data_IF_032976102102
#
_entry.id   IF_032976102102
#
_cell.length_a   1.000
_cell.length_b   1.000
_cell.length_c   1.000
_cell.angle_alpha   90.00
_cell.angle_beta   90.00
_cell.angle_gamma   90.00
#
_symmetry.space_group_name_H-M   'P 1'
#
loop_
_entity.id
_entity.type
_entity.pdbx_description
1 polymer ?
#
# COMPACT_ATOMS: atom_id res chain seq x y z
N UNK A 1 -7.90 7.47 -13.03
CA UNK A 1 -6.32 6.42 -13.60
C UNK A 1 -7.03 5.14 -14.19
N UNK A 2 -8.36 4.06 -13.58
CA UNK A 2 -8.69 3.20 -13.45
C UNK A 2 -9.82 3.83 -15.17
N UNK A 3 -10.08 4.10 -15.46
CA UNK A 3 -10.49 4.24 -16.65
C UNK A 3 -8.83 4.54 -18.31
N UNK A 4 -8.17 4.38 -17.71
CA UNK A 4 -6.82 4.33 -18.51
C UNK A 4 -5.98 3.13 -18.55
N UNK A 5 -6.54 2.00 -17.70
CA UNK A 5 -6.70 0.53 -16.84
C UNK A 5 -6.87 -0.22 -18.12
N UNK A 6 -6.87 -1.15 -18.69
CA UNK A 6 -7.11 -2.74 -19.08
C UNK A 6 -7.97 -3.42 -18.20
N UNK A 7 -7.51 -3.21 -17.03
CA UNK A 7 -8.01 -4.08 -15.85
C UNK A 7 -10.01 -3.38 -15.39
N UNK A 8 -10.74 -4.26 -15.00
CA UNK A 8 -11.20 -3.49 -14.57
C UNK A 8 -11.12 -3.64 -13.10
N UNK A 9 -11.78 -2.35 -12.49
CA UNK A 9 -11.52 -1.60 -11.07
C UNK A 9 -12.87 -1.21 -10.51
N UNK A 10 -13.52 -1.69 -9.66
CA UNK A 10 -14.96 -1.31 -9.45
C UNK A 10 -14.33 -0.60 -8.02
N UNK A 11 -15.22 0.78 -8.01
CA UNK A 11 -14.51 1.40 -6.27
C UNK A 11 -16.24 1.07 -5.73
N UNK A 12 -15.18 0.73 -4.84
CA UNK A 12 -16.79 1.15 -3.01
C UNK A 12 -15.93 1.63 -2.37
N UNK A 13 -16.92 2.11 -1.32
CA UNK A 13 -16.33 3.24 -0.70
C UNK A 13 -17.01 2.95 1.15
N UNK A 14 -16.85 3.57 1.86
CA UNK A 14 -17.21 3.51 3.26
C UNK A 14 -17.43 5.17 3.69
N UNK A 15 -18.48 5.62 2.24
CA UNK A 15 -18.10 7.06 2.02
C UNK A 15 -18.31 8.11 3.17
N UNK A 16 -19.49 7.22 4.56
CA UNK A 16 -19.47 8.33 5.64
C UNK A 16 -17.99 8.79 6.28
N UNK A 17 -17.04 7.12 6.03
CA UNK A 17 -15.87 7.63 6.72
C UNK A 17 -14.85 8.65 5.84
N UNK A 18 -14.49 8.52 4.80
CA UNK A 18 -14.01 8.80 3.40
C UNK A 18 -12.96 7.91 3.29
N UNK A 19 -12.98 6.73 3.29
CA UNK A 19 -12.59 5.37 2.92
C UNK A 19 -13.03 4.53 1.42
N UNK A 20 -12.40 5.03 0.22
CA UNK A 20 -12.57 4.13 -1.05
C UNK A 20 -11.39 2.91 -1.02
N UNK A 21 -12.06 1.45 -1.78
CA UNK A 21 -11.63 0.46 -2.10
C UNK A 21 -11.62 0.52 -4.17
N UNK A 22 -10.58 0.62 -4.21
CA UNK A 22 -10.66 0.50 -5.29
C UNK A 22 -10.17 -0.98 -5.87
N UNK A 23 -10.98 -2.22 -6.02
CA UNK A 23 -10.38 -3.21 -6.32
C UNK A 23 -10.34 -3.51 -7.63
N UNK A 24 -8.87 -3.63 -7.47
CA UNK A 24 -8.28 -4.19 -9.36
C UNK A 24 -8.66 -5.51 -9.38
N UNK A 25 -9.06 -6.11 -10.29
CA UNK A 25 -9.33 -7.23 -10.68
C UNK A 25 -8.61 -8.06 -11.87
N UNK A 26 -7.72 -8.88 -11.44
CA UNK A 26 -6.51 -9.75 -12.39
C UNK A 26 -6.98 -11.15 -12.24
N UNK A 27 -6.63 -11.43 -13.46
CA UNK A 27 -6.06 -13.19 -13.61
C UNK A 27 -4.36 -13.35 -13.22
N UNK A 28 -4.68 -13.82 -11.66
CA UNK A 28 -3.23 -14.31 -10.99
C UNK A 28 -1.77 -15.25 -12.27
N UNK A 29 -2.69 -15.94 -13.21
CA UNK A 29 -1.92 -16.39 -13.90
C UNK A 29 -0.98 -15.50 -15.35
N UNK A 30 -1.71 -14.07 -15.68
CA UNK A 30 -1.31 -13.33 -16.67
C UNK A 30 -0.61 -12.28 -16.26
N UNK A 31 0.84 -12.46 -16.38
CA UNK A 31 1.82 -11.55 -15.99
C UNK A 31 1.72 -10.21 -16.28
N UNK A 32 0.98 -10.25 -17.34
CA UNK A 32 0.46 -8.47 -17.92
C UNK A 32 -0.20 -7.79 -17.27
N UNK A 33 -1.22 -8.40 -16.57
CA UNK A 33 -2.16 -7.91 -15.65
C UNK A 33 -1.51 -7.69 -14.31
N UNK A 34 -0.78 -8.34 -13.89
CA UNK A 34 0.01 -8.42 -12.59
C UNK A 34 0.83 -7.09 -12.71
N UNK A 35 1.62 -7.16 -14.19
CA UNK A 35 2.26 -5.30 -14.31
C UNK A 35 1.13 -4.42 -13.69
N UNK A 36 0.41 -4.72 -15.12
CA UNK A 36 -0.59 -3.46 -14.85
C UNK A 36 -1.16 -2.59 -13.66
N UNK A 37 -1.64 -4.15 -12.64
CA UNK A 37 -2.35 -4.17 -11.43
C UNK A 37 -1.50 -3.61 -10.24
N UNK A 38 -0.31 -3.68 -10.78
CA UNK A 38 0.72 -3.09 -9.78
C UNK A 38 0.88 -1.43 -10.47
N UNK A 39 1.57 -1.17 -11.77
CA UNK A 39 1.26 0.38 -12.21
C UNK A 39 0.31 1.12 -11.45
N UNK A 40 -1.08 0.65 -12.16
CA UNK A 40 -2.48 0.70 -11.76
C UNK A 40 -2.79 1.97 -10.12
N UNK A 41 -1.96 0.71 -8.90
CA UNK A 41 -2.22 0.68 -7.70
C UNK A 41 -0.51 2.01 -7.47
N UNK A 42 0.11 2.21 -8.01
CA UNK A 42 1.34 2.87 -7.39
C UNK A 42 0.61 4.18 -7.96
N UNK A 43 0.08 4.43 -9.26
CA UNK A 43 -0.67 5.34 -9.82
C UNK A 43 -1.89 6.27 -8.46
N UNK A 44 -2.71 5.05 -8.13
CA UNK A 44 -3.72 4.97 -7.37
C UNK A 44 -3.17 6.01 -5.89
N UNK A 45 -2.29 5.00 -5.12
CA UNK A 45 -1.52 5.72 -4.02
C UNK A 45 -0.85 6.93 -4.13
N UNK A 46 -0.37 7.29 -5.42
CA UNK A 46 0.45 8.35 -5.58
C UNK A 46 -0.53 9.64 -5.34
N UNK A 47 -0.90 9.65 -5.96
CA UNK A 47 -2.90 10.58 -5.61
C UNK A 47 -3.24 10.57 -4.78
N UNK A 48 -3.50 9.73 -4.19
CA UNK A 48 -4.31 10.17 -2.73
C UNK A 48 -3.30 10.94 -1.81
N UNK A 49 -1.66 10.31 -1.65
CA UNK A 49 -1.04 10.95 -1.08
C UNK A 49 -0.66 12.13 -1.59
N UNK A 50 -0.77 12.77 -3.04
CA UNK A 50 -0.83 13.98 -3.29
C UNK A 50 -1.89 14.87 -2.67
N UNK A 51 -2.94 14.26 -2.21
CA UNK A 51 -4.43 14.92 -1.90
C UNK A 51 -4.38 14.73 0.34
N UNK A 52 -2.93 14.82 0.28
CA UNK A 52 -3.47 14.53 1.35
C UNK A 52 -3.55 13.01 2.40
N UNK A 53 -3.79 12.43 1.35
CA UNK A 53 -4.67 10.74 1.41
C UNK A 53 -3.76 10.03 2.21
N UNK A 54 -3.83 8.75 2.39
CA UNK A 54 -3.09 7.71 2.63
C UNK A 54 -3.07 6.70 2.14
N UNK A 55 -2.08 5.85 1.89
CA UNK A 55 -1.85 4.55 0.76
C UNK A 55 -2.75 3.33 1.52
N UNK A 56 -3.01 3.47 2.60
CA UNK A 56 -4.09 2.49 2.93
C UNK A 56 -5.11 2.84 3.87
N UNK A 57 -5.99 2.08 4.28
CA UNK A 57 -7.58 2.21 5.26
C UNK A 57 -7.12 1.35 6.21
N UNK A 58 -8.53 0.30 6.30
CA UNK A 58 -8.59 -0.90 7.37
C UNK A 58 -7.73 -1.89 6.77
N UNK A 59 -7.26 -2.22 5.55
CA UNK A 59 -6.79 -3.68 5.36
C UNK A 59 -5.22 -3.16 5.71
N UNK A 60 -4.55 -2.08 5.85
CA UNK A 60 -3.09 -1.69 6.34
C UNK A 60 -2.28 -1.97 5.65
N UNK A 61 -0.66 -2.13 5.70
CA UNK A 61 0.37 -1.89 4.87
C UNK A 61 0.50 -3.10 3.76
N UNK A 62 1.01 -4.28 5.31
CA UNK A 62 1.28 -5.20 4.92
C UNK A 62 2.34 -5.41 3.98
N UNK A 63 2.77 -6.60 2.97
CA UNK A 63 3.85 -6.77 2.04
C UNK A 63 3.72 -5.57 0.63
N UNK A 64 2.43 -5.46 0.24
CA UNK A 64 2.86 -4.89 -1.10
C UNK A 64 2.29 -3.49 -0.94
N UNK A 65 2.17 -2.49 0.29
CA UNK A 65 2.20 -0.99 0.53
C UNK A 65 3.34 -1.00 1.37
N UNK A 66 4.31 -1.96 1.63
CA UNK A 66 5.66 -1.30 2.54
C UNK A 66 6.15 -0.19 1.44
N UNK A 67 6.56 -0.29 -0.02
CA UNK A 67 7.07 0.76 -1.11
C UNK A 67 6.84 2.33 -0.47
N UNK A 68 5.42 2.43 0.28
CA UNK A 68 4.60 3.73 0.03
C UNK A 68 4.98 4.38 1.51
N UNK A 69 5.52 3.62 2.82
CA UNK A 69 5.55 4.32 3.56
C UNK A 69 6.38 5.04 3.45
N UNK A 70 7.76 5.10 2.83
CA UNK A 70 8.69 6.54 2.83
C UNK A 70 7.56 7.39 2.27
N UNK A 71 7.25 7.75 1.21
CA UNK A 71 6.10 8.59 0.74
C UNK A 71 5.20 8.92 1.20
N UNK A 72 4.77 8.43 2.24
CA UNK A 72 3.59 8.73 3.35
C UNK A 72 4.42 9.95 4.73
N UNK A 73 4.86 8.76 4.99
CA UNK A 73 5.79 9.34 6.49
C UNK A 73 7.03 10.00 6.17
N UNK A 74 8.26 9.88 5.33
CA UNK A 74 9.07 10.26 5.09
C UNK A 74 9.70 9.02 6.08
N UNK A 75 11.43 9.32 5.55
CA UNK A 75 12.55 8.28 5.65
C UNK A 75 12.48 8.26 7.30
N UNK A 76 12.46 9.81 8.13
CA UNK A 76 12.85 9.62 9.44
C UNK A 76 11.83 8.45 10.23
N UNK A 77 10.94 9.16 10.09
CA UNK A 77 9.72 8.72 10.54
C UNK A 77 9.65 7.12 10.62
N UNK A 78 9.98 6.50 9.45
CA UNK A 78 9.87 4.83 8.94
C UNK A 78 10.87 4.27 9.60
N UNK A 79 12.15 5.37 9.62
CA UNK A 79 13.41 4.53 10.93
C UNK A 79 13.06 4.66 12.63
N UNK A 80 12.23 5.57 12.60
CA UNK A 80 11.49 5.29 13.90
C UNK A 80 11.04 4.36 14.26
N UNK A 81 10.16 3.87 13.73
CA UNK A 81 9.11 2.49 13.56
C UNK A 81 10.60 1.53 13.61
N UNK A 82 11.22 1.28 12.63
CA UNK A 82 12.15 0.08 12.41
C UNK A 82 13.02 0.03 13.67
N UNK A 83 13.49 1.39 14.73
CA UNK A 83 14.06 1.06 16.10
C UNK A 83 13.34 1.29 17.06
N UNK A 84 11.87 1.10 16.95
CA UNK A 84 10.74 0.68 18.10
C UNK A 84 10.67 -1.04 17.99
N UNK A 85 10.54 -1.18 16.85
CA UNK A 85 10.60 -2.48 16.56
C UNK A 85 11.70 -3.53 16.78
N UNK A 86 12.90 -3.05 16.83
CA UNK A 86 14.39 -3.56 16.88
C UNK A 86 14.62 -3.26 18.63
N UNK A 87 14.30 -2.40 19.21
CA UNK A 87 13.89 -2.43 20.74
C UNK A 87 12.99 -3.76 21.32
N UNK A 88 11.74 -3.96 20.48
CA UNK A 88 10.75 -5.06 21.23
C UNK A 88 11.33 -6.24 20.79
N UNK A 89 11.74 -6.56 19.45
CA UNK A 89 12.19 -7.83 18.77
C UNK A 89 13.52 -7.88 18.26
N UNK A 90 14.27 -7.96 19.34
CA UNK A 90 15.91 -7.77 19.30
C UNK A 90 16.47 -9.05 18.37
N UNK A 91 15.88 -10.13 18.72
CA UNK A 91 16.29 -11.65 17.65
C UNK A 91 15.36 -11.46 16.22
N UNK A 92 14.80 -10.33 15.55
CA UNK A 92 13.82 -10.09 14.29
C UNK A 92 12.75 -11.22 14.43
N UNK A 93 12.14 -12.08 15.10
CA UNK A 93 11.34 -13.76 15.53
C UNK A 93 9.72 -12.96 15.22
N UNK A 94 9.92 -11.88 15.11
CA UNK A 94 7.74 -11.55 15.09
C UNK A 94 7.60 -10.79 14.08
N UNK A 95 7.44 -11.49 13.16
CA UNK A 95 6.53 -11.25 11.64
C UNK A 95 8.11 -10.54 11.07
N UNK A 96 8.74 -10.70 10.70
CA UNK A 96 10.02 -10.22 9.81
C UNK A 96 9.35 -9.45 8.20
N UNK A 97 9.89 -8.40 7.52
CA UNK A 97 9.96 -7.76 5.95
C UNK A 97 7.97 -7.72 6.04
N UNK A 98 6.77 -7.51 7.55
CA UNK A 98 5.78 -8.01 7.22
C UNK A 98 5.09 -5.43 7.15
N UNK A 99 5.70 -5.15 7.84
CA UNK A 99 5.50 -3.87 7.60
C UNK A 99 6.76 -3.03 7.60
N UNK A 100 7.63 -3.62 7.78
CA UNK A 100 9.40 -2.88 8.15
C UNK A 100 9.82 -3.64 7.81
N UNK A 101 10.97 -3.26 6.77
CA UNK A 101 12.63 -3.83 6.28
C UNK A 101 13.46 -3.90 7.34
N UNK A 102 12.68 -4.64 8.35
CA UNK A 102 13.93 -5.04 9.97
C UNK A 102 13.92 -6.48 9.87
#
# INVERSE_FOLDING_TARGET
>A
DTEASSLPAPILGHVGDGNFHCAILVDPASPEEMEEAERLNRRIVARALRMDGTCTGEHGVGLHKIDFLIDEHGADAVELMARIKRAFDPLNILNPGKVLRV
#
